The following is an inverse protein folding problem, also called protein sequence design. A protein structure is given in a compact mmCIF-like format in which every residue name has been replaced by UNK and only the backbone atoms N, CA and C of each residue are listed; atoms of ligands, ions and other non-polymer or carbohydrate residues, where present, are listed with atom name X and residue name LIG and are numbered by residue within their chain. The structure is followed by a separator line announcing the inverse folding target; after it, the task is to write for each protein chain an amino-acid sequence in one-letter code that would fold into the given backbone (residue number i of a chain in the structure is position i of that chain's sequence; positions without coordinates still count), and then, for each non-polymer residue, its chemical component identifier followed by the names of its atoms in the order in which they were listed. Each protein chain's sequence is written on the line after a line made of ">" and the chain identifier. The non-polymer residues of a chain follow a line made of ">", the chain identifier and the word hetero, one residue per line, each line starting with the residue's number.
data_IF_593609607782
#
_entry.id   IF_593609607782
#
_cell.length_a   1.000
_cell.length_b   1.000
_cell.length_c   1.000
_cell.angle_alpha   90.00
_cell.angle_beta   90.00
_cell.angle_gamma   90.00
#
_symmetry.space_group_name_H-M   'P 1'
#
loop_
_entity.id
_entity.type
_entity.pdbx_description
1 polymer ?
#
# COMPACT_ATOMS: atom_id res chain seq x y z
N UNK A 1 -37.74 -2.45 -0.68
CA UNK A 1 -36.22 -2.78 -0.68
C UNK A 1 -35.79 -3.38 0.44
N UNK A 2 -35.48 -4.80 0.03
CA UNK A 2 -35.21 -5.60 0.96
C UNK A 2 -33.46 -5.32 1.59
N UNK A 3 -33.36 -5.65 3.21
CA UNK A 3 -32.91 -4.83 3.46
C UNK A 3 -31.51 -6.38 2.96
N UNK A 4 -29.99 -5.40 2.87
CA UNK A 4 -28.87 -5.84 2.49
C UNK A 4 -28.49 -7.20 3.54
N UNK A 5 -28.32 -8.76 2.83
CA UNK A 5 -27.65 -9.49 4.25
C UNK A 5 -26.30 -8.87 4.96
N UNK A 6 -26.99 -8.94 6.43
CA UNK A 6 -26.13 -8.36 7.14
C UNK A 6 -24.81 -8.28 7.49
N UNK A 7 -23.94 -9.69 7.07
CA UNK A 7 -22.60 -9.78 6.79
C UNK A 7 -22.20 -9.19 5.54
N UNK A 8 -22.98 -8.33 4.97
CA UNK A 8 -21.99 -6.82 4.24
C UNK A 8 -21.84 -6.13 5.13
N UNK A 9 -22.52 -5.37 5.62
CA UNK A 9 -22.73 -4.42 6.85
C UNK A 9 -21.06 -4.67 7.68
N UNK A 10 -20.36 -3.61 7.53
CA UNK A 10 -19.47 -4.06 8.69
C UNK A 10 -19.62 -2.34 9.60
N UNK A 11 -18.33 -1.87 9.91
CA UNK A 11 -17.37 -0.55 10.86
C UNK A 11 -16.01 -0.51 10.80
N UNK A 12 -15.37 -1.00 10.20
CA UNK A 12 -14.08 -1.25 10.02
C UNK A 12 -14.09 0.39 9.96
N UNK A 13 -11.94 1.12 10.30
CA UNK A 13 -11.40 2.20 10.07
C UNK A 13 -10.54 1.75 9.27
N UNK A 14 -10.41 2.31 8.25
CA UNK A 14 -9.24 2.27 7.33
C UNK A 14 -8.49 3.57 7.07
N UNK A 15 -6.98 3.79 7.69
CA UNK A 15 -6.54 4.86 7.47
C UNK A 15 -5.93 4.36 6.05
N UNK A 16 -5.74 5.32 4.86
CA UNK A 16 -4.61 5.75 3.83
C UNK A 16 -3.92 6.65 4.19
N UNK A 17 -2.29 5.64 4.60
CA UNK A 17 -1.61 7.43 5.27
C UNK A 17 -1.04 8.26 3.30
N UNK A 18 -0.74 9.33 3.19
CA UNK A 18 -0.33 9.84 1.85
C UNK A 18 0.82 11.07 2.43
N UNK A 19 1.56 10.89 1.75
CA UNK A 19 2.71 11.55 2.08
C UNK A 19 3.31 12.87 0.41
N UNK A 20 4.62 13.73 0.14
CA UNK A 20 4.79 14.54 -0.77
C UNK A 20 4.94 13.42 -1.63
N UNK A 21 4.66 13.14 -3.00
CA UNK A 21 5.62 12.41 -4.17
C UNK A 21 5.48 10.63 -3.79
N UNK A 22 4.19 10.76 -2.62
CA UNK A 22 3.80 8.87 -3.11
C UNK A 22 2.75 9.08 -4.69
N UNK A 23 2.75 7.68 -5.06
CA UNK A 23 2.27 7.35 -5.98
C UNK A 23 0.83 7.24 -6.33
N UNK A 24 -0.05 8.06 -6.42
CA UNK A 24 -1.21 8.22 -6.01
C UNK A 24 -2.13 6.93 -6.11
N UNK A 25 -1.63 6.14 -7.74
CA UNK A 25 -2.48 5.12 -7.77
C UNK A 25 -2.33 4.09 -6.81
N UNK A 26 -1.42 3.66 -6.15
CA UNK A 26 -0.99 2.93 -5.26
C UNK A 26 -2.13 3.41 -4.30
N UNK A 27 -2.29 4.13 -3.45
CA UNK A 27 -3.39 4.30 -2.87
C UNK A 27 -4.95 4.33 -3.24
N UNK A 28 -5.23 5.09 -4.50
CA UNK A 28 -6.58 5.44 -5.25
C UNK A 28 -7.32 3.95 -5.56
N UNK A 29 -6.13 2.85 -6.26
CA UNK A 29 -6.87 1.66 -6.39
C UNK A 29 -7.53 1.15 -4.81
N UNK A 30 -6.65 0.73 -3.85
CA UNK A 30 -7.14 -0.18 -2.95
C UNK A 30 -7.95 0.74 -2.23
N UNK A 31 -7.96 2.18 -2.39
CA UNK A 31 -9.07 2.95 -1.73
C UNK A 31 -10.61 3.27 -2.09
N UNK A 32 -10.37 2.99 -3.75
CA UNK A 32 -12.11 2.61 -4.15
C UNK A 32 -12.28 0.97 -3.31
N UNK A 33 -11.45 -0.11 -3.96
CA UNK A 33 -12.01 -1.49 -2.99
C UNK A 33 -12.07 -1.63 -2.03
N UNK A 34 -11.69 -0.27 -0.76
CA UNK A 34 -11.74 -0.90 0.70
C UNK A 34 -13.47 0.48 1.00
N UNK A 35 -13.14 1.40 0.23
CA UNK A 35 -14.44 2.37 0.20
C UNK A 35 -15.50 1.65 -0.10
N UNK A 36 -15.45 0.85 -0.85
CA UNK A 36 -16.79 -0.02 -1.03
C UNK A 36 -17.37 -0.88 -0.68
N UNK A 37 -16.72 -0.98 0.76
CA UNK A 37 -16.90 -2.26 2.02
C UNK A 37 -18.17 -0.92 2.81
N UNK A 38 -19.83 -1.60 2.69
CA UNK A 38 -20.63 -0.76 3.23
C UNK A 38 -20.34 -0.66 4.67
N UNK A 39 -20.37 0.20 5.32
CA UNK A 39 -20.57 0.74 6.59
C UNK A 39 -19.08 1.15 6.98
N UNK A 40 -18.16 0.61 6.82
CA UNK A 40 -16.74 1.07 6.80
C UNK A 40 -16.49 2.75 6.47
N UNK A 41 -15.39 3.37 7.44
CA UNK A 41 -15.06 4.46 7.85
C UNK A 41 -13.40 4.71 6.96
N UNK A 42 -13.10 5.36 5.75
CA UNK A 42 -12.37 5.73 5.67
C UNK A 42 -11.49 6.51 5.41
N UNK A 43 -10.10 7.12 6.15
CA UNK A 43 -9.40 8.64 6.60
C UNK A 43 -8.25 8.68 5.30
N UNK A 44 -8.34 9.38 4.60
CA UNK A 44 -7.10 9.89 3.52
C UNK A 44 -6.17 10.75 4.98
N UNK A 45 -4.87 10.16 5.41
CA UNK A 45 -4.52 10.70 6.45
C UNK A 45 -3.14 11.58 5.89
N UNK A 46 -2.77 12.50 6.30
CA UNK A 46 -1.42 13.45 6.12
C UNK A 46 -0.89 13.58 7.58
N UNK A 47 0.47 14.46 7.30
CA UNK A 47 1.35 15.25 8.30
C UNK A 47 0.67 16.03 8.89
N UNK A 48 -0.23 16.81 7.85
CA UNK A 48 -0.86 17.73 8.49
C UNK A 48 -2.23 17.61 7.45
N UNK A 49 -3.37 18.48 7.54
CA UNK A 49 -4.55 18.63 6.60
C UNK A 49 -4.53 19.63 5.18
N UNK A 50 -3.03 20.48 4.95
CA UNK A 50 -2.65 20.47 3.91
C UNK A 50 -2.36 19.75 2.97
N UNK A 51 -2.84 20.25 1.12
CA UNK A 51 -2.95 19.71 -0.01
C UNK A 51 -1.75 18.89 0.13
N UNK A 52 -1.70 17.44 -0.72
CA UNK A 52 -0.22 16.40 -0.68
C UNK A 52 -0.41 16.29 -2.17
N UNK A 53 0.72 16.87 -2.70
CA UNK A 53 1.18 16.16 -4.22
C UNK A 53 1.90 15.01 -4.40
N UNK A 54 1.19 13.99 -5.11
CA UNK A 54 1.84 12.69 -5.79
C UNK A 54 2.84 13.04 -6.36
N UNK A 55 3.79 12.24 -6.82
CA UNK A 55 4.87 11.73 -8.05
C UNK A 55 4.51 12.62 -9.14
N UNK A 56 2.65 12.34 -9.43
CA UNK A 56 2.96 12.74 -11.16
C UNK A 56 1.94 14.11 -10.92
N UNK A 57 1.44 14.97 -9.80
CA UNK A 57 1.28 15.97 -10.01
C UNK A 57 0.09 16.26 -9.35
N UNK A 58 -0.96 15.17 -9.02
CA UNK A 58 -1.89 14.84 -8.46
C UNK A 58 -2.25 14.92 -7.11
N UNK A 59 -3.38 16.11 -6.86
CA UNK A 59 -3.20 17.15 -5.43
C UNK A 59 -4.01 16.27 -4.43
N UNK A 60 -3.90 15.65 -3.46
CA UNK A 60 -5.00 15.01 -2.61
C UNK A 60 -5.25 16.37 -1.02
N UNK A 61 -6.11 16.63 -0.74
CA UNK A 61 -6.27 17.17 0.73
C UNK A 61 -6.62 16.23 1.79
N UNK A 62 -5.75 15.94 3.05
CA UNK A 62 -6.04 14.88 3.77
C UNK A 62 -7.62 14.91 4.19
N UNK A 63 -7.90 14.12 4.91
CA UNK A 63 -9.03 14.09 5.56
C UNK A 63 -8.71 14.26 7.36
N UNK A 64 -7.39 13.53 7.77
CA UNK A 64 -7.14 13.67 8.57
C UNK A 64 -5.65 13.99 8.65
N UNK A 65 -5.51 14.44 10.04
CA UNK A 65 -3.64 14.62 10.02
C UNK A 65 -2.93 13.46 11.24
N UNK A 66 -2.12 13.28 11.22
CA UNK A 66 -1.76 12.46 12.33
C UNK A 66 -2.14 12.67 13.86
N UNK A 67 -2.89 13.71 13.99
CA UNK A 67 -2.82 13.95 15.25
C UNK A 67 -4.61 13.64 15.61
N UNK A 68 -5.17 14.07 14.25
CA UNK A 68 -6.80 13.78 14.57
C UNK A 68 -7.04 11.96 13.48
N UNK A 69 -6.18 11.58 13.08
CA UNK A 69 -6.58 10.37 12.90
C UNK A 69 -6.80 8.92 14.25
N UNK A 70 -8.12 8.47 13.89
CA UNK A 70 -8.36 7.26 14.76
C UNK A 70 -7.09 6.54 15.40
N UNK A 71 -6.59 6.26 16.74
CA UNK A 71 -5.83 5.72 17.46
C UNK A 71 -6.06 4.08 16.77
N UNK A 72 -7.42 3.56 16.76
CA UNK A 72 -7.60 2.13 16.66
C UNK A 72 -8.10 2.08 15.75
N UNK A 73 -7.60 1.49 14.84
CA UNK A 73 -7.75 0.97 13.15
C UNK A 73 -7.88 -0.64 13.12
N UNK A 74 -9.00 -1.15 11.76
CA UNK A 74 -8.93 -2.14 11.81
C UNK A 74 -8.01 -2.42 10.69
N UNK A 75 -7.68 -1.52 9.25
CA UNK A 75 -6.75 -1.56 8.49
C UNK A 75 -5.65 -0.16 8.63
N UNK A 76 -4.47 -0.05 8.70
CA UNK A 76 -3.48 0.67 8.15
C UNK A 76 -2.82 0.52 6.71
N UNK A 77 -3.21 1.13 5.74
CA UNK A 77 -2.94 1.39 4.69
C UNK A 77 -1.81 2.14 3.97
N UNK A 78 -0.01 1.84 3.77
CA UNK A 78 0.67 2.89 3.13
C UNK A 78 0.95 2.60 1.61
N UNK A 79 0.61 3.65 0.49
CA UNK A 79 1.28 3.86 -0.61
C UNK A 79 2.81 4.06 -0.48
N UNK A 80 3.18 3.44 -1.78
CA UNK A 80 4.30 3.65 -2.62
C UNK A 80 4.56 4.98 -3.12
N UNK A 81 6.06 5.10 -4.37
CA UNK A 81 6.41 6.08 -4.66
C UNK A 81 8.03 5.66 -5.09
N UNK A 82 8.08 6.77 -5.29
CA UNK A 82 9.75 6.60 -5.37
C UNK A 82 10.62 7.75 -4.76
N UNK A 83 10.83 8.88 -4.53
CA UNK A 83 12.08 9.88 -4.01
C UNK A 83 10.91 10.06 -2.63
N UNK A 84 10.00 10.39 -2.80
CA UNK A 84 8.87 10.58 -2.01
C UNK A 84 8.65 9.38 -0.93
N UNK A 85 8.35 8.40 -1.23
CA UNK A 85 8.82 6.81 -0.12
C UNK A 85 10.77 7.30 0.47
N UNK A 86 11.47 7.45 -0.37
CA UNK A 86 12.89 7.53 0.45
C UNK A 86 12.78 9.13 1.41
N UNK A 87 12.23 9.97 1.08
CA UNK A 87 12.14 10.78 1.97
C UNK A 87 11.14 10.87 3.09
N UNK A 88 9.80 10.18 2.93
CA UNK A 88 9.45 9.82 3.92
C UNK A 88 9.64 8.42 5.36
N UNK A 89 11.12 7.84 4.57
CA UNK A 89 11.88 7.03 5.33
C UNK A 89 12.48 7.66 6.04
N UNK A 90 13.16 8.84 5.87
CA UNK A 90 13.64 10.19 6.60
C UNK A 90 12.76 10.71 7.44
N UNK A 91 11.60 10.68 7.19
CA UNK A 91 10.60 11.62 8.64
C UNK A 91 10.39 10.87 9.54
N UNK A 92 10.90 11.03 10.80
CA UNK A 92 10.59 10.49 12.00
C UNK A 92 9.12 10.66 12.28
N UNK A 93 8.42 11.90 12.28
CA UNK A 93 6.93 11.98 12.29
C UNK A 93 6.11 11.34 11.57
N UNK A 94 6.66 10.62 10.61
CA UNK A 94 5.69 9.34 9.40
C UNK A 94 6.50 8.05 10.06
N UNK A 95 7.70 7.82 10.10
CA UNK A 95 7.63 6.55 10.70
C UNK A 95 7.25 6.71 12.06
N UNK A 96 7.29 7.21 12.72
CA UNK A 96 6.26 7.29 14.51
C UNK A 96 4.42 7.03 14.57
N UNK A 97 4.05 7.95 13.31
CA UNK A 97 2.87 7.28 12.98
C UNK A 97 2.40 6.03 12.88
N UNK A 98 3.37 5.42 11.67
CA UNK A 98 3.40 3.94 11.02
C UNK A 98 3.51 3.18 12.17
N UNK A 99 4.42 3.38 13.15
CA UNK A 99 4.75 2.67 14.09
C UNK A 99 3.59 2.65 15.20
N UNK A 100 3.06 3.85 15.16
CA UNK A 100 2.47 3.67 16.74
C UNK A 100 0.61 3.16 15.97
N UNK A 101 0.34 3.63 14.94
CA UNK A 101 -1.28 2.97 14.25
C UNK A 101 -0.74 1.48 13.87
N UNK A 102 0.44 0.96 13.53
CA UNK A 102 0.38 -0.26 13.02
C UNK A 102 0.34 -1.16 14.15
N UNK A 103 0.86 -0.70 14.99
CA UNK A 103 1.39 -1.81 16.85
C UNK A 103 -0.01 -1.98 17.15
N UNK A 104 -1.62 -1.28 16.43
CA UNK A 104 -2.79 -1.45 17.30
C UNK A 104 -3.64 -1.58 15.69
N UNK A 105 -3.27 -1.58 14.91
CA UNK A 105 -3.93 -2.35 13.38
C UNK A 105 -4.24 -3.56 13.45
N UNK A 106 -5.80 -4.18 13.37
CA UNK A 106 -5.57 -5.50 13.13
C UNK A 106 -5.08 -5.99 11.61
N UNK A 107 -5.10 -5.09 10.36
CA UNK A 107 -4.47 -5.81 9.41
C UNK A 107 -3.26 -4.37 9.00
N UNK A 108 -1.93 -4.64 8.85
CA UNK A 108 -1.41 -3.64 8.97
C UNK A 108 -0.91 -3.86 7.17
N UNK A 109 -1.02 -3.12 6.17
CA UNK A 109 -0.88 -3.21 4.80
C UNK A 109 -0.34 -2.26 4.01
N UNK A 110 -0.14 -2.72 2.60
CA UNK A 110 1.17 -1.68 1.82
C UNK A 110 0.60 -1.91 0.40
N UNK A 111 1.01 -1.18 -0.59
CA UNK A 111 1.20 -1.70 -2.00
C UNK A 111 2.58 -0.90 -2.33
N UNK A 112 3.25 -1.90 -3.52
CA UNK A 112 4.59 -1.09 -3.58
C UNK A 112 5.51 -0.77 -2.89
N UNK A 113 6.45 0.52 -2.88
CA UNK A 113 7.50 0.85 -1.86
C UNK A 113 6.87 0.84 -0.96
N UNK A 114 5.76 1.43 -0.25
CA UNK A 114 5.22 1.18 0.94
C UNK A 114 5.53 0.34 1.90
N UNK A 115 5.68 -0.72 1.68
CA UNK A 115 6.53 -2.09 2.32
C UNK A 115 7.86 -1.52 2.83
N UNK A 116 8.05 -0.93 2.27
CA UNK A 116 9.59 0.14 2.78
C UNK A 116 9.51 0.60 3.72
N UNK A 117 8.45 1.38 3.87
CA UNK A 117 7.97 2.18 5.06
C UNK A 117 7.61 1.54 6.24
N UNK A 118 6.70 0.39 6.01
CA UNK A 118 6.42 -0.61 6.60
C UNK A 118 7.71 -1.49 7.80
N UNK A 119 8.71 -1.74 7.00
CA UNK A 119 10.01 -2.68 7.08
C UNK A 119 10.84 -1.46 7.79
N UNK A 120 10.73 -0.18 7.86
CA UNK A 120 11.89 1.16 8.25
C UNK A 120 10.57 1.29 9.70
N UNK A 121 9.58 1.16 9.85
CA UNK A 121 8.95 0.94 11.32
C UNK A 121 8.94 -0.12 12.11
N UNK A 122 9.64 -0.69 11.53
CA UNK A 122 9.73 -1.84 12.45
C UNK A 122 9.03 -3.22 12.30
N UNK A 123 7.65 -3.23 11.04
CA UNK A 123 6.63 -3.82 11.17
C UNK A 123 6.63 -4.87 10.86
N UNK A 124 7.97 -5.37 9.62
CA UNK A 124 8.10 -6.51 8.95
C UNK A 124 8.96 -7.25 9.41
N UNK A 125 10.07 -6.96 10.22
CA UNK A 125 10.95 -7.98 10.74
C UNK A 125 10.44 -9.45 10.97
N UNK A 126 10.84 -9.96 10.00
CA UNK A 126 10.45 -11.43 9.99
C UNK A 126 9.23 -12.05 9.71
N UNK A 127 8.31 -11.40 8.98
CA UNK A 127 7.23 -11.24 8.11
C UNK A 127 7.78 -11.45 6.57
N UNK A 128 6.64 -12.18 5.65
CA UNK A 128 6.95 -12.56 4.16
C UNK A 128 6.35 -10.93 4.01
N UNK A 129 7.06 -10.50 3.15
CA UNK A 129 6.58 -9.59 2.38
C UNK A 129 6.69 -9.29 0.57
N UNK A 130 5.79 -8.55 0.27
CA UNK A 130 6.51 -8.35 -1.38
C UNK A 130 6.71 -6.67 -1.16
N UNK A 131 6.65 -6.43 -2.56
CA UNK A 131 7.00 -4.88 -3.16
C UNK A 131 7.09 -4.67 -4.42
N UNK A 132 7.15 -3.29 -4.64
CA UNK A 132 7.68 -3.14 -5.98
C UNK A 132 8.79 -3.71 -6.60
N UNK A 133 9.02 -4.48 -7.63
CA UNK A 133 9.93 -5.14 -7.99
C UNK A 133 11.10 -4.75 -8.32
N UNK A 134 10.88 -3.67 -8.37
CA UNK A 134 12.36 -2.88 -8.51
C UNK A 134 13.33 -2.54 -6.54
N UNK A 135 12.32 -3.07 -5.95
CA UNK A 135 12.53 -2.65 -4.46
C UNK A 135 12.47 -3.99 -3.46
N UNK A 136 11.71 -4.90 -3.68
CA UNK A 136 11.15 -6.04 -3.24
C UNK A 136 12.13 -6.89 -2.25
N UNK A 137 13.63 -7.01 -2.89
CA UNK A 137 14.98 -7.52 -2.27
C UNK A 137 15.61 -6.43 -0.91
N UNK A 138 14.88 -5.36 -1.34
CA UNK A 138 15.32 -4.67 -0.02
C UNK A 138 14.72 -4.56 1.34
N UNK A 139 13.99 -5.50 1.01
CA UNK A 139 13.01 -5.95 2.58
C UNK A 139 13.81 -6.66 3.53
N UNK A 140 14.62 -7.17 2.50
CA UNK A 140 15.55 -7.96 3.48
C UNK A 140 16.85 -6.94 4.39
N UNK A 141 16.83 -6.00 4.05
CA UNK A 141 18.46 -5.22 4.82
C UNK A 141 17.03 -4.53 6.29
N UNK A 142 15.98 -4.57 6.00
CA UNK A 142 15.06 -4.38 7.22
C UNK A 142 14.48 -5.49 7.70
N UNK A 143 15.27 -7.13 7.65
CA UNK A 143 14.97 -8.22 8.19
C UNK A 143 12.83 -8.66 8.15
N UNK A 144 12.57 -8.35 7.24
CA UNK A 144 11.46 -9.09 6.23
C UNK A 144 12.38 -10.12 5.37
N UNK A 145 10.94 -11.03 5.07
CA UNK A 145 11.56 -11.73 4.02
C UNK A 145 10.65 -11.72 2.54
N UNK A 146 11.92 -11.51 1.33
CA UNK A 146 11.23 -10.70 0.14
C UNK A 146 10.21 -12.19 0.08
N UNK A 147 9.37 -12.06 -0.63
CA UNK A 147 7.92 -13.32 -1.93
C UNK A 147 7.71 -12.56 -3.08
N UNK A 148 8.37 -12.84 -4.16
CA UNK A 148 7.94 -12.85 -5.75
C UNK A 148 6.35 -13.09 -5.95
N UNK A 149 5.42 -12.60 -5.23
CA UNK A 149 3.93 -12.67 -5.01
C UNK A 149 3.53 -11.14 -5.46
N UNK A 150 2.53 -11.04 -6.38
CA UNK A 150 1.37 -10.22 -6.52
C UNK A 150 0.75 -9.45 -5.36
N UNK A 151 0.29 -10.31 -4.64
CA UNK A 151 -0.09 -10.12 -3.23
C UNK A 151 0.55 -11.11 -1.98
N UNK A 152 0.77 -10.75 -0.84
CA UNK A 152 1.68 -11.49 -0.13
C UNK A 152 0.78 -11.07 1.42
N UNK A 153 0.06 -12.37 1.83
CA UNK A 153 -0.50 -12.06 3.00
C UNK A 153 0.13 -13.55 4.29
N UNK A 154 0.67 -12.54 5.47
CA UNK A 154 1.42 -13.27 6.51
C UNK A 154 0.87 -12.99 7.46
N UNK A 155 0.45 -13.71 8.13
CA UNK A 155 -0.71 -13.18 9.76
C UNK A 155 -1.57 -12.24 9.49
N UNK A 156 -1.11 -11.19 9.68
CA UNK A 156 -1.77 -9.73 9.59
C UNK A 156 -1.40 -8.69 9.11
N UNK A 157 -0.08 -8.98 8.20
CA UNK A 157 0.46 -8.71 7.12
C UNK A 157 0.15 -8.57 5.71
N UNK A 158 -0.49 -7.50 5.57
CA UNK A 158 -0.95 -7.67 3.71
C UNK A 158 0.06 -6.95 3.00
N UNK A 159 0.72 -7.34 2.04
CA UNK A 159 1.59 -6.36 0.76
C UNK A 159 1.23 -6.46 -0.48
N UNK A 160 1.06 -5.87 -1.06
CA UNK A 160 0.61 -6.07 -2.83
C UNK A 160 2.06 -5.67 -3.21
N UNK A 161 2.50 -5.89 -4.41
CA UNK A 161 3.48 -5.60 -5.51
C UNK A 161 3.58 -4.40 -6.05
N UNK A 162 3.72 -4.11 -7.18
CA UNK A 162 3.84 -2.58 -7.88
C UNK A 162 2.49 -1.95 -8.09
N UNK A 163 2.07 -1.00 -7.86
CA UNK A 163 1.10 0.12 -7.80
C UNK A 163 -0.27 -0.68 -8.55
N UNK A 164 -0.50 -1.11 -9.63
CA UNK A 164 -1.94 -2.06 -10.14
C UNK A 164 -2.28 -3.29 -9.21
N UNK A 165 -1.16 -3.63 -8.53
CA UNK A 165 -1.44 -4.50 -7.24
C UNK A 165 -2.51 -4.32 -6.33
N UNK A 166 -2.36 -2.55 -6.47
CA UNK A 166 -3.00 -2.61 -5.13
C UNK A 166 -4.92 -2.59 -5.50
N UNK A 167 -5.33 -2.96 -6.47
CA UNK A 167 -6.56 -3.40 -6.77
C UNK A 167 -7.52 -4.92 -6.42
N UNK A 168 -6.33 -5.65 -6.93
CA UNK A 168 -6.18 -6.88 -6.69
C UNK A 168 -6.32 -7.53 -5.15
N UNK A 169 -5.23 -6.76 -4.18
CA UNK A 169 -5.14 -6.67 -3.06
C UNK A 169 -6.28 -6.20 -2.33
N UNK A 170 -7.04 -4.95 -3.06
CA UNK A 170 -8.31 -4.78 -1.92
C UNK A 170 -9.30 -5.33 -2.33
N UNK A 171 -9.53 -5.94 -3.32
CA UNK A 171 -11.05 -7.04 -3.95
C UNK A 171 -10.49 -8.34 -2.63
N UNK A 172 -9.21 -8.61 -2.83
CA UNK A 172 -8.73 -9.92 -1.89
C UNK A 172 -9.21 -9.66 -0.53
N UNK A 173 -8.73 -8.21 0.04
CA UNK A 173 -9.18 -8.04 1.42
C UNK A 173 -10.74 -7.96 1.78
N UNK A 174 -12.14 -7.72 0.33
CA UNK A 174 -12.93 -6.92 0.53
C UNK A 174 -13.75 -9.03 1.00
N UNK A 175 -13.42 -9.93 -0.13
CA UNK A 175 -13.55 -11.00 0.17
C UNK A 175 -13.41 -11.83 1.88
N UNK A 176 -12.17 -11.28 1.76
CA UNK A 176 -11.95 -11.63 3.30
C UNK A 176 -12.75 -10.71 4.96
N UNK A 177 -13.11 -9.61 3.97
CA UNK A 177 -14.13 -8.86 5.25
C UNK A 177 -15.28 -9.09 5.33
N UNK A 178 -15.68 -9.40 3.87
CA UNK A 178 -17.43 -9.69 3.94
C UNK A 178 -17.51 -11.15 3.39
N UNK A 179 -17.38 -11.48 2.35
CA UNK A 179 -17.62 -12.69 1.75
C UNK A 179 -16.94 -12.67 -0.12
N UNK A 180 -16.94 -13.66 -0.51
CA UNK A 180 -17.06 -14.08 -2.12
C UNK A 180 -17.64 -13.30 -2.87
N UNK A 181 -19.15 -13.68 -2.50
CA UNK A 181 -20.43 -13.10 -3.19
C UNK A 181 -20.29 -11.56 -3.32
N UNK A 182 -19.99 -10.59 -2.15
CA UNK A 182 -19.45 -9.21 -1.75
C UNK A 182 -18.95 -8.82 -2.82
N UNK A 183 -17.44 -9.43 -2.79
CA UNK A 183 -15.99 -9.47 -3.67
C UNK A 183 -16.54 -9.27 -5.04
N UNK A 184 -17.26 -10.72 -5.76
CA UNK A 184 -17.56 -10.66 -7.25
C UNK A 184 -18.42 -9.36 -7.46
N UNK A 185 -19.92 -8.96 -6.61
CA UNK A 185 -19.77 -7.76 -6.94
C UNK A 185 -19.22 -6.51 -6.73
N UNK A 186 -18.93 -6.48 -6.47
CA UNK A 186 -18.00 -4.97 -6.16
C UNK A 186 -16.64 -4.77 -7.68
N UNK A 187 -16.53 -6.16 -7.89
CA UNK A 187 -15.74 -6.46 -9.06
C UNK A 187 -16.30 -6.33 -10.40
N UNK A 188 -17.44 -6.91 -10.17
CA UNK A 188 -18.34 -6.11 -11.71
C UNK A 188 -18.70 -5.12 -11.52
N UNK A 189 -19.73 -4.39 -10.03
CA UNK A 189 -19.67 -2.88 -9.97
C UNK A 189 -18.30 -2.04 -10.52
N UNK A 190 -17.44 -2.29 -10.57
CA UNK A 190 -16.14 -1.51 -10.90
C UNK A 190 -15.97 -1.87 -12.52
N UNK A 191 -16.56 -2.81 -13.05
CA UNK A 191 -15.93 -4.00 -14.81
C UNK A 191 -14.92 -3.69 -14.07
N UNK A 192 -14.13 -4.37 -13.32
CA UNK A 192 -12.88 -4.61 -12.64
C UNK A 192 -12.63 -6.07 -14.54
N UNK A 193 -12.43 -5.69 -15.22
CA UNK A 193 -11.93 -6.75 -16.12
C UNK A 193 -10.98 -6.44 -17.16
N UNK A 194 -9.32 -6.50 -16.79
CA UNK A 194 -8.58 -5.73 -17.22
C UNK A 194 -8.05 -6.24 -18.24
N UNK A 195 -7.68 -5.59 -19.71
CA UNK A 195 -7.12 -6.03 -21.29
C UNK A 195 -6.01 -5.31 -20.97
N UNK A 196 -4.96 -5.54 -20.00
CA UNK A 196 -3.92 -4.58 -20.94
C UNK A 196 -3.22 -4.86 -22.84
N UNK A 197 -3.00 -4.03 -23.39
CA UNK A 197 -2.48 -4.05 -24.56
C UNK A 197 -1.21 -4.64 -25.15
N UNK A 198 -0.19 -4.69 -23.98
CA UNK A 198 1.04 -5.35 -23.46
C UNK A 198 1.43 -6.14 -22.69
N UNK A 199 2.03 -7.32 -23.34
CA UNK A 199 2.36 -8.29 -22.00
C UNK A 199 3.66 -7.94 -21.57
N UNK A 200 3.45 -6.79 -20.66
CA UNK A 200 4.91 -6.84 -20.06
C UNK A 200 4.80 -6.13 -18.60
N UNK A 201 3.91 -6.32 -17.86
CA UNK A 201 3.35 -5.77 -16.48
C UNK A 201 4.54 -6.85 -15.40
N UNK A 202 5.41 -7.51 -15.81
CA UNK A 202 6.43 -8.39 -15.08
C UNK A 202 7.84 -8.37 -15.65
N UNK A 203 8.39 -8.11 -14.78
CA UNK A 203 10.45 -8.35 -15.46
C UNK A 203 10.52 -9.55 -16.38
N UNK A 204 9.86 -10.47 -15.77
CA UNK A 204 9.73 -12.32 -16.79
C UNK A 204 8.67 -11.88 -18.11
N UNK A 205 7.92 -10.97 -18.24
CA UNK A 205 6.98 -10.47 -19.54
C UNK A 205 8.03 -9.60 -20.44
N UNK A 206 8.89 -8.44 -19.42
CA UNK A 206 8.35 -7.98 -20.67
C UNK A 206 10.00 -7.83 -21.42
N UNK A 207 10.88 -8.83 -21.23
CA UNK A 207 12.28 -9.07 -21.80
C UNK A 207 13.07 -7.93 -21.31
N UNK A 208 14.66 -8.04 -21.31
CA UNK A 208 16.00 -8.16 -20.82
C UNK A 208 15.67 -6.34 -20.85
N UNK A 209 15.53 -5.86 -22.11
CA UNK A 209 15.57 -4.28 -22.69
C UNK A 209 14.80 -3.66 -21.61
N UNK A 210 13.42 -4.11 -21.92
CA UNK A 210 12.54 -3.29 -20.86
C UNK A 210 12.77 -3.40 -19.73
N UNK A 211 13.08 -4.17 -18.99
CA UNK A 211 13.58 -4.26 -17.48
C UNK A 211 14.73 -3.50 -17.31
N UNK A 212 15.60 -3.86 -18.22
CA UNK A 212 16.57 -2.34 -17.53
C UNK A 212 16.46 -1.34 -17.86
N UNK A 213 15.60 -0.75 -18.96
CA UNK A 213 15.04 0.85 -18.63
C UNK A 213 14.44 1.13 -17.36
N UNK A 214 13.68 0.09 -16.87
CA UNK A 214 12.79 1.03 -15.66
C UNK A 214 14.01 0.80 -14.36
N UNK A 215 14.78 -0.64 -14.39
CA UNK A 215 16.19 -0.73 -13.36
C UNK A 215 16.70 1.01 -13.06
N UNK A 216 17.11 0.83 -14.51
CA UNK A 216 18.51 2.11 -14.57
C UNK A 216 17.33 3.24 -14.34
N UNK A 217 16.43 3.39 -14.59
CA UNK A 217 15.49 4.96 -13.64
C UNK A 217 15.41 4.91 -12.08
N UNK A 218 15.13 3.61 -11.33
CA UNK A 218 15.46 3.06 -10.15
C UNK A 218 16.69 2.79 -9.24
N UNK A 219 17.74 3.36 -9.88
CA UNK A 219 19.26 3.25 -9.99
C UNK A 219 19.86 3.47 -8.68
N UNK A 220 19.50 4.64 -8.55
CA UNK A 220 19.50 5.76 -6.86
C UNK A 220 18.90 5.70 -5.97
N UNK A 221 17.65 5.45 -6.47
CA UNK A 221 16.42 5.43 -5.14
C UNK A 221 17.16 4.35 -4.51
N UNK A 222 17.62 2.54 -4.94
CA UNK A 222 17.53 1.76 -4.55
C UNK A 222 19.37 1.74 -3.64
N UNK A 223 20.26 2.56 -4.22
CA UNK A 223 21.28 2.58 -3.53
C UNK A 223 21.00 3.89 -2.54
N UNK A 224 20.38 4.35 -2.52
CA UNK A 224 19.92 5.07 -1.31
C UNK A 224 19.20 4.73 -0.23
N UNK A 225 18.11 3.11 -0.55
CA UNK A 225 17.30 3.06 0.98
C UNK A 225 18.81 2.02 1.47
N UNK A 226 19.52 1.35 0.19
CA UNK A 226 20.04 0.07 1.21
C UNK A 226 21.51 1.20 2.07
N UNK A 227 21.56 2.42 1.79
CA UNK A 227 22.60 3.50 2.53
C UNK A 227 21.43 3.51 3.84
N UNK A 228 20.37 4.44 3.83
CA UNK A 228 19.29 3.79 5.10
C UNK A 228 19.58 3.13 5.57
N UNK A 229 19.11 2.16 4.92
CA UNK A 229 18.51 0.92 5.84
C UNK A 229 19.89 0.71 7.02
N UNK A 230 21.37 0.46 6.38
CA UNK A 230 22.50 0.57 7.06
C UNK A 230 22.72 1.74 8.55
N UNK A 231 21.45 2.21 8.35
CA UNK A 231 22.04 3.49 9.15
C UNK A 231 20.57 3.41 10.43
N UNK A 232 20.09 2.85 10.20
CA UNK A 232 18.55 2.92 10.89
C UNK A 232 18.80 1.10 11.86
N UNK A 233 19.92 0.34 11.46
CA UNK A 233 20.05 -1.04 12.25
C UNK A 233 21.10 -0.95 13.55
#
# INVERSE_FOLDING_TARGET
>A
MDAYPAHWLGKEKIAFLIYPGFTALDMVGPHYMLGSLMGASTYIVGKTQDPVVSDMGLTITPQASFATCPTDLDILFVPGGGAGTLAAMKDGATLNFIRDRGARAKIISSVCTGSLLLAAAGLLKGYNATSHWVARDLLKDFGAIPVNQRVVVDRNRITGAGVTAGLDFGLSLVAQLRDADYAMAMQLLAEYHPEPPYDSGTPERAGTQTTAMIADMFNSFVADVRTLAKSIQ
#
